data_IF_685768591673
#
_entry.id   IF_685768591673
#
_cell.length_a   1.000
_cell.length_b   1.000
_cell.length_c   1.000
_cell.angle_alpha   90.00
_cell.angle_beta   90.00
_cell.angle_gamma   90.00
#
_symmetry.space_group_name_H-M   'P 1'
#
loop_
_entity.id
_entity.type
_entity.pdbx_description
1 polymer ?
#
# COMPACT_ATOMS: atom_id res chain seq x y z
N UNK A 1 -6.24 -11.19 -10.75
CA UNK A 1 -5.22 -10.94 -10.06
C UNK A 1 -4.93 -9.23 -10.27
N UNK A 2 -4.70 -8.46 -10.85
CA UNK A 2 -4.83 -6.63 -11.06
C UNK A 2 -6.14 -6.21 -10.34
N UNK A 3 -6.89 -6.24 -10.98
CA UNK A 3 -8.42 -6.06 -10.52
C UNK A 3 -8.77 -6.68 -8.72
N UNK A 4 -8.10 -7.89 -8.16
CA UNK A 4 -7.94 -8.27 -6.53
C UNK A 4 -7.12 -7.14 -5.80
N UNK A 5 -5.67 -6.83 -6.70
CA UNK A 5 -5.55 -6.08 -5.95
C UNK A 5 -5.60 -4.52 -5.35
N UNK A 6 -5.98 -4.45 -6.67
CA UNK A 6 -6.69 -3.00 -6.75
C UNK A 6 -7.71 -2.60 -5.65
N UNK A 7 -8.60 -3.80 -5.53
CA UNK A 7 -9.82 -3.61 -4.52
C UNK A 7 -8.82 -3.68 -3.35
N UNK A 8 -8.20 -4.86 -2.63
CA UNK A 8 -7.40 -4.80 -1.71
C UNK A 8 -6.52 -3.00 -1.31
N UNK A 9 -5.87 -2.67 -2.17
CA UNK A 9 -5.29 -1.65 -2.10
C UNK A 9 -6.32 -0.59 -1.29
N UNK A 10 -7.63 -0.66 -2.87
CA UNK A 10 -8.71 0.47 -2.41
C UNK A 10 -9.33 0.47 -1.02
N UNK A 11 -9.27 -1.09 -0.32
CA UNK A 11 -9.70 -0.76 1.26
C UNK A 11 -8.46 -0.51 1.77
N UNK A 12 -7.47 -0.71 1.98
CA UNK A 12 -6.25 -0.43 2.76
C UNK A 12 -6.52 0.86 2.85
N UNK A 13 -6.68 1.82 1.80
CA UNK A 13 -6.42 3.13 1.56
C UNK A 13 -8.02 3.92 2.24
N UNK A 14 -8.99 3.25 1.62
CA UNK A 14 -9.90 3.50 2.25
C UNK A 14 -10.06 3.78 3.68
N UNK A 15 -9.57 2.44 4.62
CA UNK A 15 -9.75 2.62 6.20
C UNK A 15 -8.42 4.08 6.46
N UNK A 16 -7.97 4.17 5.99
CA UNK A 16 -6.53 4.65 6.18
C UNK A 16 -7.51 6.06 6.51
N UNK A 17 -8.50 6.55 5.15
CA UNK A 17 -8.84 7.57 5.48
C UNK A 17 -9.77 7.93 6.62
N UNK A 18 -10.54 6.70 6.51
CA UNK A 18 -11.85 6.45 7.34
C UNK A 18 -11.13 7.34 8.85
N UNK A 19 -10.58 6.01 9.12
CA UNK A 19 -9.93 5.63 10.62
C UNK A 19 -8.72 6.77 11.30
N UNK A 20 -8.54 7.76 10.19
CA UNK A 20 -7.87 8.86 9.90
C UNK A 20 -6.17 8.76 9.90
N UNK A 21 -5.44 9.75 9.43
CA UNK A 21 -4.08 9.22 8.82
C UNK A 21 -3.32 9.42 9.96
N UNK A 22 -2.91 8.07 11.22
CA UNK A 22 -2.14 8.06 12.06
C UNK A 22 -0.98 7.00 11.89
N UNK A 23 -0.23 7.31 12.83
CA UNK A 23 0.88 5.96 12.63
C UNK A 23 0.44 5.20 13.31
N UNK A 24 -0.95 4.50 14.64
CA UNK A 24 -1.31 3.70 15.11
C UNK A 24 -2.56 3.07 13.72
N UNK A 25 -2.74 3.73 13.27
CA UNK A 25 -3.84 3.28 11.86
C UNK A 25 -2.67 2.37 10.96
N UNK A 26 -1.98 3.07 10.51
CA UNK A 26 -0.61 2.35 9.27
C UNK A 26 -0.41 1.38 10.20
N UNK A 27 0.02 1.23 11.23
CA UNK A 27 0.64 0.36 11.75
C UNK A 27 -0.32 -1.11 11.90
N UNK A 28 -1.38 -0.57 12.56
CA UNK A 28 -3.21 -1.57 12.44
C UNK A 28 -3.09 -2.56 10.99
N UNK A 29 -3.17 -1.06 9.93
CA UNK A 29 -3.57 -1.58 8.70
C UNK A 29 -2.54 -2.24 7.76
N UNK A 30 -0.81 -1.99 8.06
CA UNK A 30 -0.37 -2.68 7.32
C UNK A 30 0.06 -4.33 8.26
N UNK A 31 0.01 -4.63 9.31
CA UNK A 31 -0.89 -6.11 10.05
C UNK A 31 -1.82 -6.67 9.85
N UNK A 32 -2.99 -6.08 8.82
CA UNK A 32 -4.46 -6.46 8.47
C UNK A 32 -3.99 -7.27 6.64
N UNK A 33 -3.37 -5.81 5.96
CA UNK A 33 -3.22 -6.30 4.37
C UNK A 33 -1.48 -6.10 4.10
N UNK A 34 -0.72 -6.37 4.65
CA UNK A 34 0.51 -6.32 4.13
C UNK A 34 0.73 -7.56 3.54
N UNK A 35 0.36 -8.79 4.31
CA UNK A 35 0.57 -10.31 3.42
C UNK A 35 0.11 -10.37 2.32
N UNK A 36 -1.55 -9.90 2.08
CA UNK A 36 -2.35 -9.93 1.24
C UNK A 36 -1.64 -9.20 -0.11
N UNK A 37 -1.77 -7.74 0.27
CA UNK A 37 -0.87 -6.85 -0.90
C UNK A 37 0.20 -7.33 -1.56
N UNK A 38 1.23 -7.83 -0.79
CA UNK A 38 2.56 -8.21 -1.08
C UNK A 38 2.57 -9.93 -1.77
N UNK A 39 1.52 -10.85 -1.62
CA UNK A 39 1.06 -11.99 -2.36
C UNK A 39 0.95 -11.69 -3.16
N UNK A 40 -0.62 -11.23 -3.64
CA UNK A 40 -0.87 -10.56 -4.66
C UNK A 40 -0.13 -10.27 -5.52
N UNK A 41 0.46 -8.89 -5.07
CA UNK A 41 1.46 -8.39 -5.96
C UNK A 41 2.35 -9.08 -6.85
N UNK A 42 3.41 -10.26 -5.89
CA UNK A 42 4.33 -11.02 -6.19
C UNK A 42 3.96 -12.16 -7.24
N UNK A 43 2.56 -12.47 -7.38
CA UNK A 43 1.86 -13.17 -8.39
C UNK A 43 1.95 -12.65 -9.71
N UNK A 44 1.51 -11.35 -9.66
CA UNK A 44 1.33 -10.30 -10.90
C UNK A 44 2.96 -10.19 -11.66
N UNK A 45 3.69 -10.03 -10.45
CA UNK A 45 4.94 -10.28 -10.86
C UNK A 45 5.71 -8.96 -11.53
N UNK A 46 6.56 -8.56 -11.97
CA UNK A 46 7.24 -7.74 -12.46
C UNK A 46 7.61 -6.35 -11.72
N UNK A 47 7.49 -4.83 -12.72
CA UNK A 47 6.90 -3.95 -12.07
C UNK A 47 6.12 -3.26 -11.10
N UNK A 48 5.19 -3.97 -10.53
CA UNK A 48 3.86 -3.90 -10.50
C UNK A 48 4.38 -4.59 -8.04
N UNK A 49 5.21 -5.40 -8.74
CA UNK A 49 5.94 -6.36 -7.24
C UNK A 49 6.69 -5.15 -6.55
N UNK A 50 7.90 -5.01 -7.47
CA UNK A 50 8.65 -3.66 -6.59
C UNK A 50 8.08 -2.39 -6.45
N UNK A 51 7.30 -1.62 -6.93
CA UNK A 51 6.44 -0.62 -6.80
C UNK A 51 5.61 -1.04 -5.16
N UNK A 52 4.95 -2.24 -5.67
CA UNK A 52 4.24 -2.40 -4.20
C UNK A 52 5.03 -2.78 -2.71
N UNK A 53 6.12 -3.28 -2.99
CA UNK A 53 6.81 -3.47 -1.78
C UNK A 53 7.79 -2.00 -1.43
N UNK A 54 7.94 -1.19 -2.38
CA UNK A 54 8.59 0.19 -1.78
C UNK A 54 7.02 1.17 -1.17
N UNK A 55 5.94 0.85 -1.67
CA UNK A 55 5.05 1.51 -0.90
C UNK A 55 4.52 0.72 0.74
N UNK A 56 5.07 -0.36 0.51
CA UNK A 56 4.68 -1.13 1.86
C UNK A 56 5.85 -0.59 2.77
N UNK A 57 7.01 -0.43 1.90
CA UNK A 57 8.19 0.18 2.99
C UNK A 57 7.70 1.16 3.63
N UNK A 58 7.29 2.25 2.94
CA UNK A 58 6.90 3.81 3.06
C UNK A 58 5.91 4.01 4.08
N UNK A 59 4.67 3.08 3.73
CA UNK A 59 3.69 2.88 4.94
C UNK A 59 4.35 2.71 6.60
N UNK A 60 5.10 1.44 6.20
CA UNK A 60 6.35 1.12 7.58
C UNK A 60 6.51 2.45 8.25
N UNK A 61 7.41 3.37 7.19
CA UNK A 61 8.40 4.41 7.61
C UNK A 61 7.38 5.15 8.71
N UNK A 62 6.25 5.42 7.74
CA UNK A 62 5.54 6.15 8.02
C UNK A 62 4.62 6.08 9.70
N UNK A 63 4.08 4.63 9.52
CA UNK A 63 4.27 3.74 10.61
C UNK A 63 5.11 4.16 11.89
N UNK A 64 6.25 3.69 11.74
CA UNK A 64 7.33 4.00 13.10
C UNK A 64 7.36 5.21 12.97
N UNK A 65 6.90 6.33 12.45
CA UNK A 65 7.48 8.13 12.56
C UNK A 65 8.83 8.73 11.93
N UNK A 66 9.23 8.03 11.12
CA UNK A 66 10.34 8.25 10.32
C UNK A 66 10.25 8.79 8.51
N UNK A 67 8.91 8.08 8.18
CA UNK A 67 8.77 8.52 6.84
C UNK A 67 7.62 9.78 6.82
N UNK A 68 7.01 10.05 5.60
CA UNK A 68 6.26 11.16 4.93
C UNK A 68 5.08 10.65 4.84
N UNK A 69 3.95 10.89 4.69
CA UNK A 69 2.70 10.76 4.44
C UNK A 69 2.47 11.11 2.49
N UNK A 70 3.02 12.14 2.20
CA UNK A 70 3.48 12.42 0.77
C UNK A 70 4.20 11.29 0.21
N UNK A 71 4.96 10.58 0.54
CA UNK A 71 5.79 9.62 -0.17
C UNK A 71 4.72 8.49 -0.36
N UNK A 72 3.58 7.49 1.06
CA UNK A 72 2.86 6.90 1.10
C UNK A 72 1.95 7.90 -0.73
N UNK A 73 1.45 8.77 -0.36
CA UNK A 73 0.51 8.37 -1.20
C UNK A 73 1.00 9.06 -2.90
N UNK A 74 2.39 9.39 -3.54
CA UNK A 74 3.38 9.56 -4.65
C UNK A 74 3.05 8.10 -4.80
N UNK A 75 4.07 7.03 -3.98
CA UNK A 75 3.94 5.55 -4.31
C UNK A 75 3.08 5.01 -4.95
N UNK A 76 1.95 5.17 -4.20
CA UNK A 76 0.08 4.61 -4.50
C UNK A 76 -0.50 5.30 -6.09
N UNK A 77 -0.19 5.96 -6.09
CA UNK A 77 -0.24 6.64 -7.19
C UNK A 77 0.44 6.12 -8.69
N UNK A 78 1.74 5.63 -8.11
CA UNK A 78 2.39 4.87 -9.42
C UNK A 78 2.09 3.57 -9.29
N UNK A 79 1.43 3.27 -8.13
CA UNK A 79 1.34 1.67 -8.14
C UNK A 79 -0.26 1.70 -9.44
N UNK A 80 -1.01 2.41 -8.97
CA UNK A 80 -2.29 2.95 -9.32
C UNK A 80 -2.30 2.84 -11.02
N UNK A 81 -1.47 3.51 -11.36
CA UNK A 81 -0.88 3.51 -12.48
C UNK A 81 -0.82 2.43 -13.75
N UNK A 82 0.53 1.71 -12.71
CA UNK A 82 1.05 0.38 -13.63
C UNK A 82 -0.48 -0.90 -13.55
N UNK A 83 -1.09 -0.61 -12.65
CA UNK A 83 -2.60 -1.86 -12.04
C UNK A 83 -3.51 -1.20 -13.31
N UNK A 84 -3.63 0.05 -13.84
CA UNK A 84 -4.31 0.73 -15.20
C UNK A 84 -4.07 0.24 -16.17
N UNK A 85 -2.65 -0.03 -16.54
CA UNK A 85 -2.12 -0.17 -17.24
C UNK A 85 -2.13 -1.86 -18.26
#
# INVERSE_FOLDING_TARGET
>A
MKRELDEILGNFFYRLVNEGYSKSTMSHLLRLYETMILSRSKEIGGKLYELTQQLIQFCADFANGHGKLDRVNTQLELVKEVLRS
#
